data_IF_799606624051
#
_entry.id   IF_799606624051
#
_cell.length_a   1.000
_cell.length_b   1.000
_cell.length_c   1.000
_cell.angle_alpha   90.00
_cell.angle_beta   90.00
_cell.angle_gamma   90.00
#
_symmetry.space_group_name_H-M   'P 1'
#
loop_
_entity.id
_entity.type
_entity.pdbx_description
1 polymer ?
#
# COMPACT_ATOMS: atom_id res chain seq x y z
N UNK A 1 -77.00 -25.97 -4.75
CA UNK A 1 -76.20 -26.56 -5.84
C UNK A 1 -74.58 -26.76 -5.34
N UNK A 2 -73.94 -27.79 -4.90
CA UNK A 2 -72.95 -27.96 -4.65
C UNK A 2 -71.94 -28.05 -5.63
N UNK A 3 -70.79 -27.84 -5.85
CA UNK A 3 -69.76 -28.10 -7.09
C UNK A 3 -68.81 -29.16 -6.90
N UNK A 4 -69.20 -30.28 -7.84
CA UNK A 4 -68.38 -31.46 -7.89
C UNK A 4 -67.22 -31.19 -8.41
N UNK A 5 -66.30 -30.80 -7.68
CA UNK A 5 -65.01 -31.07 -8.34
C UNK A 5 -64.48 -32.39 -8.91
N UNK A 6 -64.12 -32.57 -10.25
CA UNK A 6 -63.65 -33.65 -10.43
C UNK A 6 -61.89 -33.42 -10.65
N UNK A 7 -61.52 -34.07 -9.68
CA UNK A 7 -59.51 -33.81 -9.74
C UNK A 7 -59.51 -35.16 -10.31
N UNK A 8 -58.47 -34.66 -11.99
CA UNK A 8 -57.83 -35.57 -12.86
C UNK A 8 -57.01 -36.39 -11.83
N UNK A 9 -56.60 -38.11 -12.24
CA UNK A 9 -55.54 -38.85 -11.71
C UNK A 9 -54.30 -38.45 -11.76
N UNK A 10 -53.98 -37.55 -12.69
CA UNK A 10 -52.80 -36.93 -13.31
C UNK A 10 -52.18 -35.80 -11.95
N UNK A 11 -53.40 -35.16 -11.62
CA UNK A 11 -52.81 -33.68 -10.99
C UNK A 11 -53.14 -34.34 -9.50
N UNK A 12 -53.75 -35.70 -9.15
CA UNK A 12 -53.44 -36.44 -7.85
C UNK A 12 -52.44 -36.77 -7.67
N UNK A 13 -51.82 -37.14 -8.40
CA UNK A 13 -50.65 -38.10 -8.44
C UNK A 13 -49.27 -37.14 -8.29
N UNK A 14 -49.78 -35.95 -8.88
CA UNK A 14 -48.96 -34.55 -8.65
C UNK A 14 -48.80 -34.47 -7.26
N UNK A 15 -49.79 -34.39 -6.56
CA UNK A 15 -50.18 -33.66 -5.54
C UNK A 15 -49.56 -34.70 -4.69
N UNK A 16 -49.37 -35.62 -5.01
CA UNK A 16 -48.94 -36.89 -4.04
C UNK A 16 -46.91 -36.70 -3.93
N UNK A 17 -46.55 -36.86 -5.24
CA UNK A 17 -45.68 -36.94 -5.26
C UNK A 17 -44.74 -35.24 -4.45
N UNK A 18 -45.26 -34.58 -4.47
CA UNK A 18 -44.93 -32.92 -4.23
C UNK A 18 -45.19 -32.77 -2.20
N UNK A 19 -46.15 -34.16 -1.91
CA UNK A 19 -46.15 -34.30 -0.26
C UNK A 19 -45.03 -35.13 0.26
N UNK A 20 -44.80 -36.10 -0.69
CA UNK A 20 -43.79 -36.91 -0.50
C UNK A 20 -42.43 -36.55 -0.69
N UNK A 21 -42.09 -35.66 -0.81
CA UNK A 21 -40.69 -34.94 -0.86
C UNK A 21 -40.42 -34.70 0.74
N UNK A 22 -39.62 -36.14 1.25
CA UNK A 22 -39.29 -35.93 2.43
C UNK A 22 -38.42 -34.84 2.45
N UNK A 23 -38.47 -33.51 3.24
CA UNK A 23 -37.04 -33.06 3.37
C UNK A 23 -35.94 -33.51 4.18
N UNK A 24 -34.99 -33.68 3.07
CA UNK A 24 -33.66 -34.30 3.50
C UNK A 24 -32.67 -33.52 4.64
N UNK A 25 -33.14 -33.43 5.73
CA UNK A 25 -32.42 -32.84 6.76
C UNK A 25 -31.19 -33.37 6.62
N UNK A 26 -30.03 -33.05 6.14
CA UNK A 26 -28.72 -33.46 6.00
C UNK A 26 -28.37 -34.09 7.64
N UNK A 27 -27.87 -34.79 8.22
CA UNK A 27 -27.24 -35.09 9.11
C UNK A 27 -26.18 -34.13 10.34
N UNK A 28 -26.76 -33.64 10.66
CA UNK A 28 -25.24 -32.84 11.31
C UNK A 28 -24.50 -34.09 12.17
N UNK A 29 -22.77 -33.78 11.15
CA UNK A 29 -21.73 -34.89 11.37
C UNK A 29 -21.83 -34.76 12.96
N UNK A 30 -22.61 -36.34 13.56
CA UNK A 30 -22.45 -36.36 14.67
C UNK A 30 -21.29 -38.15 14.78
N UNK A 31 -20.36 -37.50 15.84
CA UNK A 31 -19.41 -38.25 16.67
C UNK A 31 -19.92 -39.64 17.44
N UNK A 32 -19.65 -40.62 17.32
CA UNK A 32 -20.72 -41.53 18.36
C UNK A 32 -19.79 -42.13 19.08
N UNK A 33 -19.51 -41.90 20.22
CA UNK A 33 -18.72 -42.17 21.05
C UNK A 33 -18.72 -44.17 21.37
N UNK A 34 -20.29 -44.62 21.05
CA UNK A 34 -20.24 -46.11 20.94
C UNK A 34 -19.43 -47.08 20.11
N UNK A 35 -18.87 -46.21 18.82
CA UNK A 35 -18.19 -47.20 17.84
C UNK A 35 -16.95 -47.54 18.32
N UNK A 36 -16.28 -46.23 19.42
CA UNK A 36 -14.63 -46.78 20.29
C UNK A 36 -15.02 -47.09 21.60
N UNK A 37 -15.99 -47.64 21.58
CA UNK A 37 -16.41 -48.28 23.37
C UNK A 37 -15.27 -50.22 23.22
N UNK A 38 -13.88 -49.53 24.28
CA UNK A 38 -13.20 -50.97 24.35
C UNK A 38 -11.35 -50.39 23.58
N UNK A 39 -11.55 -49.06 22.93
CA UNK A 39 -10.03 -48.08 23.50
C UNK A 39 -9.97 -47.04 24.10
N UNK A 40 -9.12 -47.17 25.23
CA UNK A 40 -8.73 -46.35 25.99
C UNK A 40 -9.20 -44.68 25.55
N UNK A 41 -8.70 -44.78 24.40
CA UNK A 41 -8.94 -43.38 23.31
C UNK A 41 -10.33 -42.92 23.42
N UNK A 42 -11.82 -43.53 24.08
CA UNK A 42 -12.73 -43.49 23.45
C UNK A 42 -13.76 -42.45 24.73
N UNK A 43 -12.91 -42.26 25.88
CA UNK A 43 -12.97 -40.95 26.70
C UNK A 43 -12.92 -39.75 26.56
N UNK A 44 -14.59 -38.48 26.30
CA UNK A 44 -14.45 -37.33 25.96
C UNK A 44 -14.52 -37.26 24.06
N UNK A 45 -14.70 -38.11 23.60
CA UNK A 45 -14.78 -37.66 22.73
C UNK A 45 -16.16 -37.05 22.12
N UNK A 46 -17.66 -37.11 22.67
CA UNK A 46 -18.67 -36.45 22.25
C UNK A 46 -18.32 -34.56 22.42
N UNK A 47 -17.22 -34.50 22.65
CA UNK A 47 -16.82 -32.82 22.88
C UNK A 47 -16.38 -32.46 20.96
N UNK A 48 -16.21 -33.65 20.21
CA UNK A 48 -15.73 -33.01 19.16
C UNK A 48 -17.15 -32.91 18.42
N UNK A 49 -18.06 -33.11 18.99
CA UNK A 49 -19.84 -32.88 18.33
C UNK A 49 -20.10 -30.91 19.14
N UNK A 50 -19.05 -30.81 19.50
CA UNK A 50 -19.81 -29.28 20.27
C UNK A 50 -19.11 -28.04 18.89
N UNK A 51 -19.66 -27.55 18.30
CA UNK A 51 -18.82 -26.63 17.58
C UNK A 51 -18.05 -25.59 18.33
N UNK A 52 -17.84 -25.84 19.62
CA UNK A 52 -17.48 -24.93 20.44
C UNK A 52 -15.40 -25.24 20.60
N UNK A 53 -14.68 -24.01 20.15
CA UNK A 53 -13.14 -24.46 20.44
C UNK A 53 -13.00 -24.51 22.38
N UNK A 54 -12.16 -25.32 22.51
CA UNK A 54 -12.23 -25.36 24.32
C UNK A 54 -10.96 -24.16 24.68
N UNK A 55 -11.16 -23.90 25.90
CA UNK A 55 -9.51 -22.48 26.21
C UNK A 55 -8.73 -23.55 26.28
N UNK A 56 -8.11 -22.30 26.17
CA UNK A 56 -6.42 -23.00 26.45
C UNK A 56 -5.49 -22.58 24.99
N UNK A 57 -4.14 -22.85 25.46
CA UNK A 57 -2.87 -22.59 24.29
C UNK A 57 -2.72 -22.87 23.25
N UNK A 58 -2.69 -22.53 21.86
CA UNK A 58 -2.66 -22.93 20.81
C UNK A 58 -1.35 -22.27 20.00
N UNK A 59 -0.69 -23.22 19.23
CA UNK A 59 -0.13 -22.48 18.30
C UNK A 59 -0.95 -22.33 16.91
N UNK A 60 -0.48 -21.13 16.69
CA UNK A 60 -1.65 -20.80 15.47
C UNK A 60 -0.35 -19.86 14.33
N UNK A 61 -0.92 -19.96 13.49
CA UNK A 61 -1.01 -19.02 12.17
C UNK A 61 -1.51 -18.03 11.92
N UNK A 62 -1.50 -16.50 12.18
CA UNK A 62 -2.17 -15.50 12.05
C UNK A 62 -2.19 -14.81 11.02
N UNK A 63 -3.69 -14.64 10.08
CA UNK A 63 -3.46 -14.48 8.94
C UNK A 63 -4.87 -13.10 9.59
N UNK A 64 -4.43 -11.91 8.63
CA UNK A 64 -5.04 -10.80 8.45
C UNK A 64 -5.60 -10.11 7.01
N UNK A 65 -6.70 -10.30 6.90
CA UNK A 65 -7.49 -10.16 5.68
C UNK A 65 -7.22 -11.27 4.31
N UNK A 66 -6.68 -12.47 4.88
CA UNK A 66 -6.21 -13.28 3.84
C UNK A 66 -4.69 -13.71 3.61
N UNK A 67 -4.04 -12.46 4.53
CA UNK A 67 -2.52 -12.25 4.68
C UNK A 67 -1.63 -12.83 5.66
N UNK A 68 -0.57 -14.07 5.47
CA UNK A 68 -0.50 -14.16 6.57
C UNK A 68 0.75 -12.78 7.35
N UNK A 69 0.38 -12.87 8.12
CA UNK A 69 1.22 -11.94 9.43
C UNK A 69 2.20 -12.49 10.45
N UNK A 70 1.98 -13.14 10.88
CA UNK A 70 3.03 -14.06 12.01
C UNK A 70 2.34 -15.85 11.69
N UNK A 71 3.44 -16.31 11.64
CA UNK A 71 3.66 -17.90 11.77
C UNK A 71 3.54 -18.53 13.28
N UNK A 72 3.19 -20.07 13.92
CA UNK A 72 3.73 -20.50 14.76
C UNK A 72 3.94 -19.39 16.10
N UNK A 73 2.63 -18.76 16.64
CA UNK A 73 2.65 -18.12 17.48
C UNK A 73 1.47 -19.02 18.76
N UNK A 74 1.97 -19.03 20.27
CA UNK A 74 1.03 -19.83 20.58
C UNK A 74 0.08 -18.29 21.13
N UNK A 75 -1.23 -18.65 21.11
CA UNK A 75 -2.29 -17.49 21.66
C UNK A 75 -2.77 -18.08 22.31
N UNK A 76 -3.40 -17.66 23.37
CA UNK A 76 -4.35 -18.11 24.50
C UNK A 76 -5.90 -17.79 24.32
N UNK A 77 -6.55 -18.81 24.30
CA UNK A 77 -7.97 -18.14 24.07
C UNK A 77 -8.66 -18.70 25.54
N UNK A 78 -9.22 -17.33 25.82
CA UNK A 78 -10.22 -17.39 27.05
C UNK A 78 -11.26 -17.51 27.41
N UNK A 79 -11.65 -18.29 27.85
CA UNK A 79 -13.46 -18.21 27.90
C UNK A 79 -14.25 -16.90 28.17
N UNK A 80 -15.02 -16.41 27.66
CA UNK A 80 -16.00 -15.22 27.85
C UNK A 80 -16.93 -15.55 28.90
N UNK A 81 -17.84 -16.25 28.83
CA UNK A 81 -18.56 -17.08 30.01
C UNK A 81 -18.43 -18.30 30.37
N UNK A 82 -19.01 -18.66 31.42
CA UNK A 82 -18.71 -20.52 31.75
C UNK A 82 -19.54 -21.55 30.53
N UNK A 83 -18.40 -21.54 29.52
CA UNK A 83 -18.73 -22.73 28.49
C UNK A 83 -18.62 -22.45 27.47
N UNK A 84 -19.21 -20.83 27.13
CA UNK A 84 -19.74 -20.91 25.87
C UNK A 84 -19.55 -19.85 24.65
N UNK A 85 -18.45 -18.86 24.91
CA UNK A 85 -17.36 -18.84 23.66
C UNK A 85 -16.32 -18.00 24.34
N UNK A 86 -15.43 -18.59 23.78
CA UNK A 86 -13.92 -18.58 23.70
C UNK A 86 -13.56 -17.27 22.81
N UNK A 87 -12.09 -16.78 23.35
CA UNK A 87 -11.98 -15.54 22.72
C UNK A 87 -10.32 -15.59 22.36
N UNK A 88 -9.51 -14.91 21.82
CA UNK A 88 -8.49 -15.39 21.48
C UNK A 88 -7.44 -14.05 22.22
N UNK A 89 -6.53 -14.21 23.00
CA UNK A 89 -6.10 -12.75 23.66
C UNK A 89 -5.11 -12.71 22.97
N UNK A 90 -5.04 -11.69 22.41
CA UNK A 90 -4.14 -11.48 21.20
C UNK A 90 -3.19 -10.26 22.17
N UNK A 91 -1.52 -10.46 21.41
CA UNK A 91 -0.47 -9.68 22.14
C UNK A 91 -0.50 -8.76 21.32
N UNK A 92 0.08 -7.69 22.13
CA UNK A 92 0.63 -6.63 20.75
C UNK A 92 1.57 -6.56 19.69
N UNK A 93 2.73 -7.73 20.15
CA UNK A 93 3.33 -8.29 18.89
C UNK A 93 2.25 -8.65 17.62
N UNK A 94 1.89 -9.42 17.80
CA UNK A 94 0.70 -9.55 16.60
C UNK A 94 0.12 -8.28 16.06
N UNK A 95 -0.43 -7.81 16.72
CA UNK A 95 -1.09 -6.17 16.51
C UNK A 95 -0.37 -5.09 15.23
N UNK A 96 1.19 -5.20 15.99
CA UNK A 96 1.89 -4.68 15.20
C UNK A 96 2.43 -5.34 14.42
N UNK A 97 2.54 -6.76 13.98
CA UNK A 97 2.71 -7.49 12.98
C UNK A 97 1.63 -7.11 11.96
N UNK A 98 0.60 -7.19 12.34
CA UNK A 98 -0.85 -6.58 11.48
C UNK A 98 -0.83 -5.54 10.95
N UNK A 99 -0.08 -4.25 11.49
CA UNK A 99 0.46 -2.99 10.81
C UNK A 99 -0.84 -1.95 11.40
N UNK A 100 -1.37 -2.54 12.54
CA UNK A 100 -2.71 -1.48 12.97
C UNK A 100 -2.17 0.09 13.30
N UNK A 101 -3.01 1.24 12.75
CA UNK A 101 -2.63 2.44 13.07
C UNK A 101 -2.38 2.69 13.93
N UNK A 102 -3.66 2.42 15.17
CA UNK A 102 -3.99 2.88 16.41
C UNK A 102 -3.81 2.01 17.82
N UNK A 103 -2.11 1.87 17.74
CA UNK A 103 -2.04 1.14 19.08
C UNK A 103 -1.51 2.23 19.84
N UNK A 104 -1.91 1.92 20.92
CA UNK A 104 -1.67 2.29 22.70
C UNK A 104 -0.14 2.25 22.39
N UNK A 105 0.84 3.39 23.10
CA UNK A 105 2.08 3.65 22.88
C UNK A 105 2.54 2.99 23.90
N UNK A 106 1.61 2.65 25.23
CA UNK A 106 2.33 1.80 26.45
C UNK A 106 2.56 0.47 26.18
N UNK A 107 4.02 0.24 26.17
CA UNK A 107 4.07 -1.31 26.33
C UNK A 107 4.03 -1.88 27.70
N UNK A 108 2.45 -1.99 28.35
CA UNK A 108 2.16 -2.77 29.15
C UNK A 108 2.04 -4.17 28.19
N UNK A 109 3.29 -4.90 28.58
CA UNK A 109 4.25 -5.82 27.33
C UNK A 109 3.34 -7.07 27.94
N UNK A 110 2.73 -7.33 28.57
CA UNK A 110 2.48 -8.54 29.24
C UNK A 110 0.88 -8.74 28.94
N UNK A 111 -0.07 -7.45 28.78
CA UNK A 111 -1.73 -8.08 29.04
C UNK A 111 -2.32 -8.18 27.60
N UNK A 112 -2.13 -9.21 27.00
CA UNK A 112 -2.90 -10.01 25.70
C UNK A 112 -4.11 -9.05 26.02
N UNK A 113 -5.12 -9.19 25.33
CA UNK A 113 -6.19 -8.47 24.82
C UNK A 113 -7.01 -8.97 23.96
N UNK A 114 -8.65 -9.16 24.03
CA UNK A 114 -9.07 -9.22 23.16
C UNK A 114 -9.41 -8.66 21.77
N UNK A 115 -9.69 -8.92 20.40
CA UNK A 115 -10.04 -8.20 19.42
C UNK A 115 -10.71 -7.09 19.61
N UNK A 116 -11.93 -7.09 19.84
CA UNK A 116 -12.67 -5.85 19.89
C UNK A 116 -12.16 -5.13 20.52
N UNK A 117 -11.04 -4.92 21.60
CA UNK A 117 -10.45 -4.37 22.35
C UNK A 117 -9.30 -3.54 21.33
N UNK A 118 -8.68 -4.37 20.41
CA UNK A 118 -7.67 -3.88 19.73
C UNK A 118 -8.65 -2.57 18.60
N UNK A 119 -9.44 -3.56 17.93
CA UNK A 119 -10.32 -2.79 16.70
C UNK A 119 -11.22 -3.24 17.05
N UNK A 120 -12.59 -1.96 17.31
CA UNK A 120 -14.02 -2.04 16.99
C UNK A 120 -14.15 -2.37 15.78
N UNK A 121 -15.87 -3.09 15.80
CA UNK A 121 -16.17 -4.01 14.75
C UNK A 121 -15.19 -4.80 13.97
N UNK A 122 -13.98 -5.50 14.29
CA UNK A 122 -13.51 -6.32 13.59
C UNK A 122 -13.84 -7.79 13.90
N UNK A 123 -13.73 -8.80 13.22
CA UNK A 123 -14.36 -9.69 13.13
C UNK A 123 -13.01 -10.98 13.20
N UNK A 124 -12.97 -11.84 13.86
CA UNK A 124 -12.29 -13.30 14.10
C UNK A 124 -13.03 -14.63 13.95
N UNK A 125 -12.06 -15.88 13.50
CA UNK A 125 -12.62 -16.84 12.98
C UNK A 125 -11.37 -17.95 13.40
N UNK A 126 -11.17 -18.65 14.12
CA UNK A 126 -10.08 -19.87 14.19
C UNK A 126 -10.04 -21.17 13.78
N UNK A 127 -9.55 -22.01 12.58
CA UNK A 127 -9.70 -22.82 12.00
C UNK A 127 -8.93 -24.00 12.83
N UNK A 128 -9.46 -24.79 13.39
CA UNK A 128 -8.74 -25.51 14.76
C UNK A 128 -8.21 -27.06 13.56
N UNK A 129 -8.30 -26.95 12.57
CA UNK A 129 -7.96 -28.02 11.35
C UNK A 129 -6.83 -27.97 11.13
N UNK A 130 -6.73 -26.58 10.66
CA UNK A 130 -5.56 -26.09 10.02
C UNK A 130 -4.79 -25.09 10.79
N UNK A 131 -5.22 -25.29 12.09
CA UNK A 131 -4.60 -24.03 13.46
C UNK A 131 -4.19 -22.76 12.60
N UNK A 132 -5.42 -22.01 12.14
CA UNK A 132 -5.08 -21.22 11.70
C UNK A 132 -6.09 -19.90 12.71
N UNK A 133 -5.66 -18.59 13.07
CA UNK A 133 -6.50 -17.70 13.11
C UNK A 133 -6.54 -16.53 12.50
N UNK A 134 -7.43 -16.69 11.42
CA UNK A 134 -8.06 -15.65 10.82
C UNK A 134 -8.83 -13.93 11.41
N UNK A 135 -7.85 -13.04 10.91
CA UNK A 135 -9.10 -12.11 11.51
C UNK A 135 -9.31 -11.03 10.45
N UNK A 136 -10.48 -10.61 10.61
CA UNK A 136 -11.16 -10.24 9.20
C UNK A 136 -11.23 -8.32 10.28
N UNK A 137 -10.09 -7.50 9.50
CA UNK A 137 -9.78 -5.84 9.89
C UNK A 137 -9.97 -5.26 9.04
N UNK A 138 -11.13 -4.06 9.27
CA UNK A 138 -11.77 -3.28 8.66
C UNK A 138 -10.20 -2.61 7.96
N UNK A 139 -9.96 -1.88 6.59
CA UNK A 139 -9.05 -1.24 6.05
C UNK A 139 -8.30 -0.07 6.19
N UNK A 140 -9.30 0.35 6.94
CA UNK A 140 -9.67 2.06 7.56
C UNK A 140 -8.56 1.87 8.86
N UNK A 141 -8.67 0.92 9.58
CA UNK A 141 -7.85 0.55 10.64
C UNK A 141 -6.85 0.25 10.15
N UNK A 142 -6.14 -0.47 9.20
CA UNK A 142 -4.54 -0.92 9.14
C UNK A 142 -3.97 0.27 8.20
N UNK A 143 -2.50 0.17 8.46
CA UNK A 143 -1.90 1.20 7.72
C UNK A 143 -1.28 0.80 6.70
N UNK A 144 -1.97 1.00 5.57
CA UNK A 144 -2.11 1.07 4.38
C UNK A 144 -0.71 1.36 3.36
N UNK A 145 0.20 0.62 3.30
CA UNK A 145 1.54 0.84 2.23
C UNK A 145 0.90 0.98 1.30
N UNK A 146 0.86 2.27 0.19
CA UNK A 146 0.59 2.41 -1.09
C UNK A 146 0.97 1.43 -1.85
N UNK A 147 0.80 1.35 -3.65
CA UNK A 147 1.52 0.72 -4.39
C UNK A 147 3.37 1.17 -4.28
N UNK A 148 4.11 0.42 -4.56
CA UNK A 148 5.33 0.82 -4.50
C UNK A 148 5.87 1.57 -3.53
N UNK A 149 5.17 1.68 -2.18
CA UNK A 149 6.10 2.34 -1.17
C UNK A 149 7.79 1.43 -0.76
N UNK A 150 8.35 2.25 -1.17
CA UNK A 150 9.87 2.01 -0.17
C UNK A 150 10.24 2.52 0.91
N UNK A 151 10.17 2.09 2.08
CA UNK A 151 11.12 2.31 3.26
C UNK A 151 12.14 3.22 3.35
N UNK A 152 12.10 4.15 3.91
CA UNK A 152 13.29 5.80 4.04
C UNK A 152 14.40 4.71 4.44
N UNK A 153 14.55 3.99 5.31
CA UNK A 153 15.36 2.94 6.03
C UNK A 153 16.20 2.18 4.39
N UNK A 154 15.26 1.72 3.62
CA UNK A 154 15.75 1.66 2.69
C UNK A 154 16.55 1.99 1.34
N UNK A 155 16.23 3.35 1.67
CA UNK A 155 16.92 4.30 0.61
C UNK A 155 18.77 4.30 0.83
N UNK A 156 19.11 4.06 -0.49
CA UNK A 156 21.11 4.19 -0.66
C UNK A 156 21.01 5.59 -0.95
N UNK A 157 22.12 5.64 0.14
CA UNK A 157 22.94 7.36 0.02
C UNK A 157 24.11 7.34 -0.88
N UNK A 158 23.99 6.24 -2.02
CA UNK A 158 24.93 5.84 -3.03
C UNK A 158 26.73 5.63 -2.19
N UNK A 159 27.51 6.15 -3.40
CA UNK A 159 29.26 5.50 -3.08
C UNK A 159 29.54 7.37 -3.02
N UNK A 160 30.21 7.70 -2.70
CA UNK A 160 31.59 8.99 -2.79
C UNK A 160 32.04 8.76 -3.76
N UNK A 161 31.62 9.76 -4.92
CA UNK A 161 32.12 10.08 -6.31
C UNK A 161 32.50 11.37 -6.13
N UNK A 162 33.11 11.55 -6.97
CA UNK A 162 33.73 12.71 -8.06
C UNK A 162 33.02 12.47 -9.57
N UNK A 163 32.64 13.43 -10.13
CA UNK A 163 32.53 13.59 -11.28
C UNK A 163 32.40 14.83 -12.51
N UNK A 164 32.92 14.92 -13.57
CA UNK A 164 32.80 16.19 -14.67
C UNK A 164 32.38 15.51 -15.52
N UNK A 165 31.04 16.74 -16.14
CA UNK A 165 30.54 16.26 -17.66
C UNK A 165 30.88 17.83 -18.18
N UNK A 166 31.33 17.62 -19.21
CA UNK A 166 31.73 18.79 -20.36
C UNK A 166 30.71 18.57 -21.88
N UNK A 167 30.52 19.53 -22.06
CA UNK A 167 30.28 19.63 -23.48
C UNK A 167 30.58 20.95 -24.07
N UNK A 168 31.62 20.52 -25.54
CA UNK A 168 32.14 21.49 -25.98
C UNK A 168 31.67 21.44 -27.28
N UNK A 169 31.65 23.02 -28.16
CA UNK A 169 30.98 22.63 -29.14
C UNK A 169 32.17 24.01 -29.44
N UNK A 170 32.89 23.89 -31.02
CA UNK A 170 33.83 24.59 -32.00
C UNK A 170 33.28 24.90 -32.70
N UNK A 171 33.54 26.09 -33.60
CA UNK A 171 33.00 26.72 -35.01
C UNK A 171 33.94 27.52 -35.18
N UNK A 172 34.29 26.71 -36.51
CA UNK A 172 34.89 28.26 -37.11
C UNK A 172 34.45 28.26 -39.04
N UNK A 173 34.32 30.35 -38.98
CA UNK A 173 33.72 30.46 -40.21
C UNK A 173 34.63 31.51 -40.61
N UNK A 174 34.51 30.78 -41.79
CA UNK A 174 35.65 32.46 -42.74
C UNK A 174 34.66 32.74 -43.99
N UNK A 175 35.08 33.90 -44.25
CA UNK A 175 34.64 34.75 -45.34
C UNK A 175 35.41 34.99 -46.03
N UNK A 176 36.39 34.21 -47.19
CA UNK A 176 37.32 35.04 -48.05
C UNK A 176 37.57 36.30 -48.87
N UNK A 177 36.22 36.57 -48.88
CA UNK A 177 35.63 38.04 -49.15
C UNK A 177 36.06 39.16 -48.93
N UNK A 178 36.00 39.35 -47.37
CA UNK A 178 36.05 39.89 -46.37
C UNK A 178 37.46 40.09 -45.74
N UNK A 179 37.71 38.85 -45.85
CA UNK A 179 38.95 38.45 -45.04
C UNK A 179 38.94 38.08 -43.54
N UNK A 180 37.64 37.70 -43.40
CA UNK A 180 37.20 37.62 -41.80
C UNK A 180 37.34 36.40 -41.28
N UNK A 181 38.24 36.17 -40.61
CA UNK A 181 37.92 34.78 -39.86
C UNK A 181 37.23 35.31 -38.52
N UNK A 182 36.58 33.78 -37.97
CA UNK A 182 35.97 33.85 -36.93
C UNK A 182 36.32 32.26 -36.51
N UNK A 183 36.63 32.33 -35.18
CA UNK A 183 36.56 31.16 -34.35
C UNK A 183 36.03 31.15 -32.49
N UNK A 184 34.93 30.10 -32.77
CA UNK A 184 34.22 30.36 -31.22
C UNK A 184 34.34 29.10 -30.92
N UNK A 185 34.38 28.85 -29.64
CA UNK A 185 34.82 27.83 -28.56
C UNK A 185 33.77 27.82 -27.67
N UNK A 186 32.44 27.26 -27.20
CA UNK A 186 31.80 27.12 -26.11
C UNK A 186 32.00 25.95 -25.30
N UNK A 187 32.03 25.69 -23.83
CA UNK A 187 32.12 24.52 -23.22
C UNK A 187 31.08 24.75 -22.07
N UNK A 188 30.58 23.99 -21.97
CA UNK A 188 29.82 23.66 -20.71
C UNK A 188 29.97 22.50 -19.70
N UNK A 189 30.39 23.14 -18.77
CA UNK A 189 30.89 22.29 -17.68
C UNK A 189 29.86 21.84 -16.37
N UNK A 190 29.82 20.58 -16.02
CA UNK A 190 29.09 20.73 -15.17
C UNK A 190 29.96 19.55 -13.99
N UNK A 191 30.33 20.03 -13.01
CA UNK A 191 30.93 19.15 -12.06
C UNK A 191 29.64 18.78 -10.75
N UNK A 192 29.95 17.57 -9.99
CA UNK A 192 29.98 17.41 -8.84
C UNK A 192 30.32 16.61 -7.83
N UNK A 193 30.04 16.74 -6.51
CA UNK A 193 30.51 15.49 -5.73
C UNK A 193 29.74 14.90 -4.53
N UNK A 194 29.73 13.72 -4.56
CA UNK A 194 28.95 13.10 -3.71
C UNK A 194 29.47 12.29 -2.46
N UNK A 195 28.97 12.75 -1.24
CA UNK A 195 29.47 12.52 0.28
C UNK A 195 28.47 11.92 1.11
N UNK A 196 28.28 11.24 0.62
CA UNK A 196 26.65 10.09 1.38
C UNK A 196 25.60 10.97 1.31
N UNK A 197 24.98 11.73 2.02
CA UNK A 197 23.56 12.40 1.26
C UNK A 197 24.09 13.77 0.72
N UNK A 198 24.81 14.10 1.19
CA UNK A 198 25.60 15.32 0.35
C UNK A 198 25.89 15.49 -0.85
N UNK A 199 24.98 16.66 -1.55
CA UNK A 199 25.56 16.57 -3.01
C UNK A 199 26.06 17.88 -3.15
N UNK A 200 27.33 17.75 -3.67
CA UNK A 200 27.98 19.22 -4.15
C UNK A 200 27.54 19.23 -5.68
N UNK A 201 27.32 20.06 -6.38
CA UNK A 201 26.86 20.69 -7.93
C UNK A 201 27.47 21.84 -8.33
N UNK A 202 28.45 22.02 -9.46
CA UNK A 202 28.97 23.31 -9.85
C UNK A 202 28.33 23.17 -11.42
N UNK A 203 27.88 24.53 -12.19
CA UNK A 203 27.75 24.23 -12.97
C UNK A 203 28.37 25.62 -13.74
N UNK A 204 29.06 25.96 -14.59
CA UNK A 204 29.88 26.60 -15.42
C UNK A 204 29.79 26.76 -16.84
N UNK A 205 30.21 28.14 -17.70
CA UNK A 205 30.41 27.78 -18.69
C UNK A 205 31.91 28.61 -19.37
N UNK A 206 32.69 28.02 -20.00
CA UNK A 206 33.42 28.72 -20.81
C UNK A 206 33.65 29.09 -22.20
N UNK A 207 33.62 30.31 -23.00
CA UNK A 207 33.60 30.78 -24.01
C UNK A 207 34.89 31.61 -24.57
N UNK A 208 35.49 30.58 -25.53
CA UNK A 208 36.65 31.65 -26.43
C UNK A 208 36.11 31.91 -27.64
N UNK A 209 36.78 32.77 -28.23
CA UNK A 209 35.91 33.53 -29.41
C UNK A 209 37.04 34.51 -29.70
N UNK A 210 38.01 34.20 -31.29
CA UNK A 210 38.95 35.07 -31.80
C UNK A 210 38.39 35.14 -33.48
N UNK A 211 38.20 37.15 -33.58
CA UNK A 211 38.10 37.23 -34.82
C UNK A 211 39.06 38.12 -34.91
N UNK A 212 39.37 37.80 -36.64
CA UNK A 212 40.74 38.77 -37.24
C UNK A 212 40.61 40.12 -36.87
N UNK A 213 39.35 40.59 -36.52
CA UNK A 213 39.17 42.12 -36.68
C UNK A 213 39.15 42.59 -35.23
N UNK A 214 38.88 41.76 -33.60
CA UNK A 214 38.59 42.44 -32.37
C UNK A 214 39.42 41.53 -31.76
N UNK A 215 40.39 40.81 -32.15
CA UNK A 215 41.36 39.65 -31.55
C UNK A 215 40.61 38.35 -30.77
N UNK A 216 41.47 38.34 -29.50
CA UNK A 216 40.68 37.25 -29.11
C UNK A 216 40.31 37.34 -27.95
N UNK A 217 39.44 36.96 -27.32
CA UNK A 217 38.84 37.10 -25.70
C UNK A 217 38.68 35.56 -25.07
N UNK A 218 38.70 35.59 -23.93
CA UNK A 218 38.15 34.70 -23.23
C UNK A 218 37.60 34.98 -22.37
N UNK A 219 36.07 33.82 -21.52
CA UNK A 219 35.14 34.80 -20.21
C UNK A 219 34.72 32.85 -19.93
N UNK A 220 34.84 33.04 -18.65
CA UNK A 220 34.42 31.88 -17.35
C UNK A 220 33.14 32.79 -17.01
N UNK A 221 32.23 31.74 -16.73
CA UNK A 221 31.12 32.34 -15.92
C UNK A 221 30.75 31.25 -15.57
N UNK A 222 30.39 31.20 -13.91
CA UNK A 222 29.86 30.55 -13.07
C UNK A 222 28.32 30.78 -13.41
N UNK A 223 27.66 29.26 -13.74
CA UNK A 223 26.06 29.85 -13.45
C UNK A 223 25.53 29.85 -12.01
N UNK A 224 25.56 28.85 -11.40
CA UNK A 224 25.41 28.20 -10.20
C UNK A 224 26.33 27.43 -9.22
N UNK A 225 26.59 27.52 -8.07
CA UNK A 225 27.42 26.67 -7.14
C UNK A 225 26.46 26.35 -6.05
N UNK A 226 25.81 24.91 -5.70
CA UNK A 226 24.85 24.77 -4.33
C UNK A 226 25.18 23.12 -4.19
N UNK A 227 24.70 23.05 -2.49
CA UNK A 227 25.23 22.53 -1.99
C UNK A 227 23.09 21.75 -1.63
N UNK A 228 23.07 20.33 -2.37
CA UNK A 228 21.82 19.81 -1.92
C UNK A 228 22.28 18.73 -0.69
N UNK A 229 20.62 18.17 0.04
CA UNK A 229 20.96 17.34 0.48
C UNK A 229 19.13 16.51 0.55
N UNK A 230 18.83 15.36 0.66
CA UNK A 230 17.55 15.18 0.87
C UNK A 230 17.48 14.54 1.96
N UNK A 231 16.21 15.12 2.65
CA UNK A 231 15.92 14.74 4.03
C UNK A 231 14.61 13.99 4.37
N UNK A 232 14.98 12.97 4.43
CA UNK A 232 13.34 11.43 3.89
C UNK A 232 12.21 12.01 4.73
N UNK A 233 12.70 12.54 5.91
CA UNK A 233 11.32 12.55 7.24
C UNK A 233 10.42 13.40 6.84
N UNK A 234 10.62 14.60 6.28
CA UNK A 234 10.01 15.47 5.74
C UNK A 234 9.79 15.13 4.33
N UNK A 235 9.59 14.15 3.63
CA UNK A 235 9.84 14.50 1.30
C UNK A 235 10.18 15.68 1.39
N UNK A 236 11.49 16.08 1.33
CA UNK A 236 12.27 17.54 1.06
C UNK A 236 13.83 17.68 0.45
N UNK A 237 13.94 18.18 -0.21
CA UNK A 237 15.28 18.91 -0.34
C UNK A 237 15.68 19.85 -0.22
N UNK A 238 16.48 19.67 0.98
CA UNK A 238 17.50 20.94 1.73
C UNK A 238 18.38 21.53 0.33
N UNK A 239 18.52 22.78 -0.32
CA UNK A 239 19.16 23.30 -1.05
C UNK A 239 19.96 24.64 -0.32
N UNK A 240 21.17 24.84 -0.43
CA UNK A 240 22.12 25.78 -0.28
C UNK A 240 23.13 26.26 -1.08
N UNK A 241 22.99 27.80 -1.35
CA UNK A 241 23.73 28.62 -2.53
C UNK A 241 23.08 29.15 -3.39
N UNK A 242 23.43 28.81 -4.42
CA UNK A 242 22.59 29.30 -5.63
C UNK A 242 21.34 28.53 -6.14
N UNK A 243 19.99 29.20 -6.16
CA UNK A 243 19.21 28.48 -6.66
C UNK A 243 17.89 29.88 -7.12
N UNK A 244 17.05 28.55 -7.61
CA UNK A 244 15.71 28.96 -8.53
C UNK A 244 14.55 29.28 -7.70
N UNK A 245 13.30 30.22 -7.53
CA UNK A 245 11.93 30.02 -7.09
C UNK A 245 11.52 28.61 -7.81
N UNK A 246 10.74 27.98 -7.47
CA UNK A 246 9.38 26.72 -7.91
C UNK A 246 8.76 27.61 -8.20
N UNK A 247 8.12 27.97 -9.31
CA UNK A 247 6.88 29.06 -9.54
C UNK A 247 5.97 28.42 -10.13
N UNK A 248 4.99 28.28 -9.96
CA UNK A 248 3.75 27.69 -10.78
C UNK A 248 2.78 28.73 -11.12
N UNK A 249 2.73 30.32 -10.25
CA UNK A 249 2.09 31.08 -10.29
C UNK A 249 2.40 33.09 -10.81
N UNK A 250 4.26 32.92 -10.56
CA UNK A 250 4.97 33.93 -10.25
C UNK A 250 6.27 33.43 -11.64
N UNK A 251 7.38 34.47 -11.75
CA UNK A 251 8.09 34.46 -12.40
C UNK A 251 9.04 33.95 -11.63
N UNK A 252 9.94 32.84 -12.13
CA UNK A 252 10.80 32.17 -11.45
C UNK A 252 12.28 33.41 -11.13
N UNK A 253 12.91 33.33 -9.74
CA UNK A 253 13.68 34.48 -9.21
C UNK A 253 14.71 33.65 -8.98
N UNK A 254 16.04 33.93 -9.50
CA UNK A 254 17.44 33.30 -9.34
C UNK A 254 17.52 33.79 -8.18
N UNK A 255 18.10 33.34 -6.61
CA UNK A 255 18.99 33.84 -5.09
C UNK A 255 19.72 33.39 -4.82
N UNK A 256 20.48 33.36 -4.13
CA UNK A 256 21.84 32.77 -3.11
C UNK A 256 21.05 32.67 -1.89
N UNK A 257 21.01 31.73 -1.07
CA UNK A 257 20.27 31.28 0.50
C UNK A 257 20.21 29.63 0.32
N UNK A 258 19.37 29.99 1.41
CA UNK A 258 18.52 28.23 1.61
C UNK A 258 16.99 27.71 1.27
N UNK A 259 17.01 27.07 0.36
CA UNK A 259 15.78 26.73 -0.12
C UNK A 259 15.51 25.05 0.76
N UNK A 260 14.07 24.88 0.85
CA UNK A 260 14.06 23.71 1.67
C UNK A 260 12.53 23.42 0.39
N UNK A 261 12.54 22.33 -0.22
CA UNK A 261 11.22 22.02 -1.11
C UNK A 261 10.65 20.33 -1.27
N UNK A 262 9.59 20.39 -1.10
CA UNK A 262 9.02 18.88 -0.66
C UNK A 262 9.26 18.47 -2.72
N UNK A 263 9.78 17.51 -2.32
CA UNK A 263 10.25 16.60 -3.66
C UNK A 263 9.06 15.40 -4.07
N UNK A 264 8.50 15.25 -5.09
CA UNK A 264 6.92 14.66 -5.60
C UNK A 264 7.85 12.97 -5.65
N UNK A 265 8.66 13.34 -6.20
CA UNK A 265 9.65 11.91 -6.40
C UNK A 265 9.97 10.95 -5.50
N UNK A 266 9.57 11.84 -4.10
CA UNK A 266 10.08 11.01 -2.71
C UNK A 266 8.77 10.21 -2.12
N UNK A 267 7.48 10.68 -2.75
CA UNK A 267 6.43 10.19 -2.40
C UNK A 267 6.50 8.86 -3.39
N UNK A 268 5.56 7.55 -2.94
CA UNK A 268 5.65 6.57 -3.15
C UNK A 268 4.66 6.97 -4.75
N UNK A 269 4.82 5.79 -5.89
CA UNK A 269 3.68 6.01 -7.07
C UNK A 269 2.64 6.23 -6.86
N UNK A 270 2.40 5.72 -6.15
CA UNK A 270 0.49 5.34 -5.45
C UNK A 270 0.25 6.47 -4.80
N UNK A 271 0.95 7.74 -4.97
CA UNK A 271 0.83 9.06 -4.21
C UNK A 271 1.34 10.40 -4.98
N UNK A 272 1.78 10.02 -6.23
CA UNK A 272 2.04 10.80 -7.11
C UNK A 272 1.43 11.42 -8.15
N UNK A 273 0.76 12.79 -8.11
CA UNK A 273 -0.41 13.49 -8.39
C UNK A 273 -1.54 13.30 -7.53
N UNK A 274 -2.97 13.89 -8.66
CA UNK A 274 -3.77 13.98 -7.75
C UNK A 274 -4.85 12.08 -8.06
N UNK A 275 -4.91 11.39 -7.15
CA UNK A 275 -5.59 10.33 -7.41
C UNK A 275 -7.54 10.48 -6.73
N UNK A 276 -8.20 10.06 -7.28
CA UNK A 276 -9.85 10.16 -6.43
C UNK A 276 -9.65 9.61 -5.48
N UNK A 277 -10.23 9.38 -4.78
CA UNK A 277 -10.24 8.60 -3.28
C UNK A 277 -11.87 8.18 -3.59
N UNK A 278 -11.91 6.77 -3.84
CA UNK A 278 -13.44 6.06 -3.75
C UNK A 278 -13.40 5.60 -1.90
N UNK A 279 -14.30 5.86 -1.62
CA UNK A 279 -15.02 5.67 -0.16
C UNK A 279 -16.53 4.83 -0.11
N UNK A 280 -16.72 4.18 0.89
CA UNK A 280 -17.24 3.40 0.90
C UNK A 280 -17.54 2.00 1.94
N UNK A 281 -18.73 1.78 2.60
CA UNK A 281 -18.98 0.92 3.12
C UNK A 281 -19.22 -0.30 2.64
N UNK A 282 -19.06 -2.05 3.21
CA UNK A 282 -19.47 -3.02 2.58
C UNK A 282 -20.16 -4.15 4.16
N UNK A 283 -21.34 -4.26 3.70
CA UNK A 283 -21.89 -5.06 4.80
C UNK A 283 -21.51 -6.18 4.69
N UNK A 284 -20.44 -6.69 3.86
CA UNK A 284 -19.73 -8.50 3.79
C UNK A 284 -18.80 -8.24 2.94
N UNK A 285 -18.04 -9.09 3.04
CA UNK A 285 -16.85 -9.32 2.05
C UNK A 285 -17.37 -8.83 0.17
N UNK A 286 -16.90 -7.98 -0.18
CA UNK A 286 -17.38 -7.57 -0.97
C UNK A 286 -15.91 -7.83 -2.37
N UNK A 287 -16.84 -7.73 -3.63
CA UNK A 287 -15.81 -7.41 -4.65
C UNK A 287 -15.90 -5.89 -5.23
N UNK A 288 -14.92 -5.30 -5.17
CA UNK A 288 -15.10 -3.73 -6.11
C UNK A 288 -14.40 -3.49 -7.18
N UNK A 289 -15.21 -3.21 -8.19
CA UNK A 289 -14.82 -3.08 -9.56
C UNK A 289 -15.32 -1.43 -9.56
N UNK A 290 -14.14 -0.86 -10.29
CA UNK A 290 -14.30 0.76 -10.44
C UNK A 290 -14.29 0.58 -12.23
N UNK A 291 -14.83 1.41 -12.62
CA UNK A 291 -14.53 1.98 -14.20
C UNK A 291 -14.75 3.09 -14.47
N UNK A 292 -13.72 3.21 -15.95
CA UNK A 292 -14.00 4.48 -16.03
C UNK A 292 -14.04 4.52 -17.60
N UNK A 293 -14.94 5.22 -18.49
CA UNK A 293 -15.41 4.91 -19.73
C UNK A 293 -15.91 3.39 -19.85
N UNK A 294 -16.48 2.69 -19.05
CA UNK A 294 -16.58 1.43 -19.25
C UNK A 294 -15.66 0.63 -19.62
N UNK A 295 -14.31 0.89 -19.19
CA UNK A 295 -13.75 -0.06 -18.91
C UNK A 295 -13.31 -0.04 -17.17
N UNK A 296 -13.07 -1.69 -17.27
CA UNK A 296 -12.54 -1.64 -15.42
C UNK A 296 -10.57 -0.91 -15.03
N UNK A 297 -10.97 -0.11 -14.27
CA UNK A 297 -9.33 0.53 -14.52
C UNK A 297 -8.96 0.10 -13.10
N UNK A 298 -9.95 -0.46 -11.89
CA UNK A 298 -9.58 -0.76 -10.58
C UNK A 298 -10.39 -2.18 -10.22
N UNK A 299 -9.84 -3.10 -10.22
CA UNK A 299 -10.36 -4.19 -9.26
C UNK A 299 -9.78 -5.04 -7.78
N UNK A 300 -10.54 -4.84 -6.58
CA UNK A 300 -10.14 -5.35 -5.30
C UNK A 300 -11.06 -6.18 -4.49
N UNK A 301 -10.88 -7.14 -3.66
CA UNK A 301 -11.43 -7.32 -2.63
C UNK A 301 -11.51 -6.92 -1.38
N UNK A 302 -12.74 -6.71 -0.74
CA UNK A 302 -12.70 -5.61 0.44
C UNK A 302 -13.26 -6.40 1.60
N UNK A 303 -12.93 -6.13 3.31
CA UNK A 303 -13.17 -6.91 3.91
C UNK A 303 -14.44 -6.21 4.18
N UNK A 304 -15.50 -6.73 5.06
CA UNK A 304 -16.49 -6.10 5.97
C UNK A 304 -16.26 -4.86 6.63
N UNK A 305 -16.49 -3.67 6.33
CA UNK A 305 -16.84 -2.27 7.24
C UNK A 305 -16.40 -1.18 6.02
N UNK A 306 -15.85 -0.24 6.93
CA UNK A 306 -15.67 1.48 6.01
C UNK A 306 -14.10 0.82 4.89
N UNK A 307 -14.33 0.75 3.83
CA UNK A 307 -13.04 1.30 3.07
C UNK A 307 -12.46 2.42 2.74
N UNK A 308 -11.61 3.14 1.98
CA UNK A 308 -10.95 3.75 1.18
C UNK A 308 -10.10 3.17 0.26
N UNK A 309 -10.18 3.64 -1.02
CA UNK A 309 -9.33 2.95 -2.18
C UNK A 309 -8.90 4.35 -2.89
N UNK A 310 -7.72 4.50 -3.02
CA UNK A 310 -6.86 5.52 -3.50
C UNK A 310 -6.59 4.74 -4.56
N UNK A 311 -7.14 5.39 -5.98
CA UNK A 311 -7.02 4.75 -7.44
C UNK A 311 -6.12 6.25 -8.06
N UNK A 312 -5.22 5.53 -8.54
CA UNK A 312 -4.05 6.38 -9.05
C UNK A 312 -4.64 6.06 -10.59
N UNK A 313 -5.66 7.18 -11.13
CA UNK A 313 -6.14 7.36 -12.84
C UNK A 313 -5.16 8.58 -13.11
N UNK A 314 -4.42 8.84 -14.23
CA UNK A 314 -4.12 10.19 -14.88
C UNK A 314 -5.46 11.07 -15.57
N UNK A 315 -5.78 11.73 -14.87
CA UNK A 315 -6.89 12.40 -15.09
C UNK A 315 -7.23 12.65 -16.51
N UNK A 316 -7.89 11.94 -17.37
CA UNK A 316 -8.83 12.24 -18.54
C UNK A 316 -9.79 12.60 -17.90
N UNK A 317 -10.19 13.70 -17.53
CA UNK A 317 -11.90 14.11 -17.31
C UNK A 317 -12.18 15.00 -18.40
N UNK A 318 -13.43 14.16 -19.20
CA UNK A 318 -13.76 14.78 -20.37
C UNK A 318 -15.54 14.82 -20.19
N UNK A 319 -15.74 15.82 -18.48
CA UNK A 319 -17.27 15.36 -18.47
C UNK A 319 -18.12 15.96 -19.96
N UNK A 320 -18.91 14.79 -19.89
CA UNK A 320 -20.23 14.80 -20.27
C UNK A 320 -21.35 14.37 -19.48
N UNK A 321 -22.18 14.99 -19.05
CA UNK A 321 -23.52 14.56 -17.88
C UNK A 321 -24.34 14.67 -19.06
N UNK A 322 -24.77 13.10 -19.03
CA UNK A 322 -26.35 12.95 -19.44
C UNK A 322 -26.81 12.26 -18.24
#
# INVERSE_FOLDING_TARGET
MSPTINLNRKSLALLIAIFCSGSAQGEEYYFDPALLQGATYGQNIARFNEQQMPSGDYLADVYVNGTLVTSSINIRFNAVKEGQQTEPCLPLSVMKAAQIKSLPATDAATQCRPLREWVPHAGWQFDSATLRLLLTIPMTKLTHKPRGYISPSEWDSGALALFLRHNTNWTHTENTDSHYRYQYLWSGINMGVNLGLWQVRHQSNLRYANSSQSGSAWRYNSVRTWVQRPVASINSILSLGDSYTDSSLFGSLSFNGAKLVTDERMRPQGKRGYAPEVRGVAASSAHVVVKQLGKVIYETNVPPGRFILTICTTPVIKAIWR
#
